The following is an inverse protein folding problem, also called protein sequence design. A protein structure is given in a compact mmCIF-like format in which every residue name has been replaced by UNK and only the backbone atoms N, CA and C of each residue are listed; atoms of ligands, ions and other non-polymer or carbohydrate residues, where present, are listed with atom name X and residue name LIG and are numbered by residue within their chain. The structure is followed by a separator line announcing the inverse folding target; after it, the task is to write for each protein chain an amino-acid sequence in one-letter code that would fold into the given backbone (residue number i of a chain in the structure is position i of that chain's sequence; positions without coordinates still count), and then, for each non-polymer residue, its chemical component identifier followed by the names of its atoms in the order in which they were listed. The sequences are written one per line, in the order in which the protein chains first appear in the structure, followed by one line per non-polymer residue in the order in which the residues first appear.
data_IF_089367935081
#
_entry.id   IF_089367935081
#
_cell.length_a   1.000
_cell.length_b   1.000
_cell.length_c   1.000
_cell.angle_alpha   90.00
_cell.angle_beta   90.00
_cell.angle_gamma   90.00
#
_symmetry.space_group_name_H-M   'P 1'
#
loop_
_entity.id
_entity.type
_entity.pdbx_description
1 polymer ?
#
# COMPACT_ATOMS: atom_id res chain seq x y z
N UNK A 1 -0.04 21.30 -9.21
CA UNK A 1 0.75 20.82 -10.36
C UNK A 1 1.49 19.65 -10.00
N UNK A 2 1.21 18.72 -10.50
CA UNK A 2 2.18 17.49 -10.16
C UNK A 2 3.27 17.43 -10.68
N UNK A 3 4.56 17.19 -9.91
CA UNK A 3 6.03 17.41 -10.83
C UNK A 3 6.48 15.94 -10.51
N UNK A 4 7.67 15.47 -11.47
CA UNK A 4 8.17 14.27 -12.05
C UNK A 4 9.16 14.05 -10.19
N UNK A 5 9.05 15.11 -9.15
CA UNK A 5 9.94 14.50 -8.33
C UNK A 5 8.41 14.40 -7.05
N UNK A 6 7.27 14.67 -7.34
CA UNK A 6 6.36 13.79 -6.64
C UNK A 6 6.30 12.68 -6.88
N UNK A 7 5.87 12.45 -8.20
CA UNK A 7 6.12 10.96 -8.61
C UNK A 7 7.38 9.89 -8.39
N UNK A 8 8.90 10.38 -7.82
CA UNK A 8 10.08 10.07 -7.80
C UNK A 8 9.46 9.55 -6.06
N UNK A 9 8.75 10.48 -5.34
CA UNK A 9 8.62 10.82 -3.94
C UNK A 9 7.54 9.44 -3.76
N UNK A 10 6.85 9.82 -4.54
CA UNK A 10 5.75 8.58 -3.86
C UNK A 10 6.19 7.07 -4.25
N UNK A 11 6.78 6.86 -5.60
CA UNK A 11 7.48 5.83 -5.90
C UNK A 11 8.41 5.20 -5.07
N UNK A 12 9.03 6.15 -4.29
CA UNK A 12 10.34 5.27 -3.58
C UNK A 12 9.30 4.94 -2.14
N UNK A 13 8.64 5.47 -2.02
CA UNK A 13 8.07 5.20 -0.49
C UNK A 13 7.07 3.84 -0.66
N UNK A 14 6.88 3.92 -2.02
CA UNK A 14 5.83 2.02 -2.62
C UNK A 14 7.37 1.22 -2.81
N UNK A 15 8.35 1.46 -2.72
CA UNK A 15 9.44 0.61 -3.08
C UNK A 15 9.54 0.08 -4.79
N UNK A 16 8.93 1.21 -5.46
CA UNK A 16 8.60 1.03 -7.08
C UNK A 16 10.11 1.30 -7.77
N UNK A 17 10.58 0.80 -8.42
CA UNK A 17 11.37 1.17 -9.32
C UNK A 17 10.98 1.41 -11.02
N UNK A 18 10.97 3.00 -11.48
CA UNK A 18 10.22 3.76 -12.12
C UNK A 18 10.81 5.05 -13.36
N UNK A 19 11.17 3.88 -14.39
CA UNK A 19 12.23 4.90 -15.42
C UNK A 19 11.48 5.62 -16.38
N UNK A 20 10.36 5.67 -16.44
CA UNK A 20 9.65 6.67 -17.37
C UNK A 20 8.61 7.62 -16.98
N UNK A 21 9.20 9.12 -16.04
CA UNK A 21 8.28 9.41 -15.19
C UNK A 21 7.52 10.49 -15.77
N UNK A 22 7.59 10.93 -17.00
CA UNK A 22 6.64 12.28 -17.28
C UNK A 22 5.46 11.62 -17.90
N UNK A 23 5.51 10.37 -18.27
CA UNK A 23 4.29 9.49 -18.68
C UNK A 23 3.06 9.12 -17.51
N UNK A 24 3.91 9.07 -16.24
CA UNK A 24 3.28 8.86 -14.96
C UNK A 24 2.47 10.22 -14.14
N UNK A 25 3.60 10.99 -14.68
CA UNK A 25 3.06 12.27 -14.21
C UNK A 25 1.64 13.16 -15.00
N UNK A 26 1.33 12.98 -15.93
CA UNK A 26 0.16 13.39 -16.69
C UNK A 26 -0.86 12.49 -15.87
N UNK A 27 -0.88 11.24 -15.96
CA UNK A 27 -1.59 10.30 -15.47
C UNK A 27 -2.04 10.75 -14.34
N UNK A 28 -1.14 10.32 -13.32
CA UNK A 28 -1.33 10.79 -11.72
C UNK A 28 -2.06 11.85 -11.73
N UNK A 29 -1.82 12.64 -12.75
CA UNK A 29 -2.74 14.73 -12.76
C UNK A 29 -4.12 14.29 -13.53
N UNK A 30 -4.44 13.53 -14.37
CA UNK A 30 -5.60 13.02 -14.22
C UNK A 30 -6.66 12.42 -13.66
N UNK A 31 -5.80 11.67 -12.95
CA UNK A 31 -6.61 11.24 -11.53
C UNK A 31 -7.22 11.77 -10.77
N UNK A 32 -6.60 13.06 -10.17
CA UNK A 32 -6.75 13.66 -9.15
C UNK A 32 -7.40 14.77 -9.76
N UNK A 33 -7.48 15.20 -10.95
CA UNK A 33 -8.36 16.31 -11.13
C UNK A 33 -9.58 15.67 -11.75
N UNK A 34 -9.53 14.14 -11.68
CA UNK A 34 -11.09 13.22 -11.72
C UNK A 34 -11.22 13.32 -10.06
N UNK A 35 -10.66 13.62 -9.06
CA UNK A 35 -10.80 13.31 -7.77
C UNK A 35 -11.23 14.48 -6.84
N UNK A 36 -11.23 15.96 -8.37
CA UNK A 36 -11.63 17.11 -7.45
C UNK A 36 -12.70 16.95 -7.74
N UNK A 37 -13.60 16.44 -8.41
CA UNK A 37 -15.06 16.39 -8.15
C UNK A 37 -15.67 16.58 -6.79
N UNK A 38 -15.08 15.69 -5.88
CA UNK A 38 -15.42 15.44 -4.71
C UNK A 38 -15.25 16.29 -3.77
N UNK A 39 -14.45 17.66 -3.59
CA UNK A 39 -14.14 18.75 -3.38
C UNK A 39 -15.59 19.37 -3.53
N UNK A 40 -16.59 19.75 -4.59
CA UNK A 40 -17.58 19.76 -4.65
C UNK A 40 -19.07 19.36 -3.49
N UNK A 41 -18.47 18.28 -3.00
CA UNK A 41 -19.03 18.04 -1.89
C UNK A 41 -19.16 18.47 -0.51
N UNK A 42 -20.40 19.16 -0.15
CA UNK A 42 -20.13 20.49 0.65
C UNK A 42 -19.62 19.40 2.59
N UNK A 43 -18.94 18.56 2.28
CA UNK A 43 -19.05 17.65 3.68
C UNK A 43 -17.82 18.17 4.79
N UNK A 44 -18.13 18.84 5.65
CA UNK A 44 -17.60 19.42 6.55
C UNK A 44 -17.16 18.63 7.16
N UNK A 45 -17.78 17.75 8.21
CA UNK A 45 -17.40 16.69 9.28
C UNK A 45 -18.96 15.33 8.82
N UNK A 46 -18.01 14.05 7.94
CA UNK A 46 -18.76 12.96 8.27
C UNK A 46 -18.27 11.97 9.20
N UNK A 47 -18.42 11.60 9.69
CA UNK A 47 -18.09 10.44 10.46
C UNK A 47 -17.41 9.00 9.48
N UNK A 48 -16.27 9.21 9.72
CA UNK A 48 -15.80 8.27 8.67
C UNK A 48 -16.13 6.43 9.58
N UNK A 49 -16.49 5.82 8.02
CA UNK A 49 -16.97 4.50 8.49
C UNK A 49 -16.07 3.80 8.47
N UNK A 50 -16.03 3.86 10.01
CA UNK A 50 -14.81 2.15 10.80
C UNK A 50 -16.48 1.07 10.99
N UNK A 51 -15.68 0.06 10.40
CA UNK A 51 -15.98 -1.28 10.60
C UNK A 51 -16.26 -1.83 12.00
N UNK A 52 -17.09 -1.68 12.73
CA UNK A 52 -17.45 -1.73 14.12
C UNK A 52 -17.10 -3.15 14.18
N UNK A 53 -16.30 -4.00 15.18
CA UNK A 53 -16.30 -4.99 15.38
C UNK A 53 -16.75 -5.78 16.91
N UNK A 54 -17.69 -6.18 17.02
CA UNK A 54 -18.29 -6.41 18.17
C UNK A 54 -17.06 -7.58 18.67
N UNK A 55 -17.30 -7.12 20.34
CA UNK A 55 -16.14 -8.02 20.97
C UNK A 55 -16.58 -9.38 21.12
N UNK A 56 -17.27 -9.90 20.88
CA UNK A 56 -17.87 -11.15 20.91
C UNK A 56 -17.29 -12.09 19.19
N UNK A 57 -16.67 -11.56 18.66
CA UNK A 57 -16.04 -11.95 17.15
C UNK A 57 -14.50 -11.70 17.15
N UNK A 58 -14.02 -11.29 18.48
CA UNK A 58 -12.37 -11.73 19.04
C UNK A 58 -12.31 -12.65 18.73
N UNK A 59 -11.24 -13.29 17.93
CA UNK A 59 -10.38 -14.29 17.73
C UNK A 59 -10.22 -14.84 18.96
N UNK A 60 -10.50 -15.99 19.47
CA UNK A 60 -10.00 -16.75 20.89
C UNK A 60 -8.09 -17.73 20.61
N UNK A 61 -7.87 -17.27 21.80
CA UNK A 61 -6.68 -17.49 21.46
C UNK A 61 -6.22 -19.40 21.83
N UNK A 62 -6.43 -19.61 20.75
CA UNK A 62 -6.22 -21.55 20.29
C UNK A 62 -4.85 -21.01 19.16
N UNK A 63 -3.94 -21.66 19.54
CA UNK A 63 -3.11 -22.11 18.81
C UNK A 63 -3.15 -23.02 16.88
N UNK A 64 -3.15 -22.56 16.30
CA UNK A 64 -3.76 -23.31 14.55
C UNK A 64 -1.84 -23.29 14.31
N UNK A 65 -1.64 -25.03 14.09
CA UNK A 65 -0.53 -25.32 13.50
C UNK A 65 -0.46 -25.11 11.59
N UNK A 66 0.38 -24.09 11.84
CA UNK A 66 0.99 -24.02 10.56
C UNK A 66 2.01 -24.50 9.91
N UNK A 67 1.71 -25.58 8.18
CA UNK A 67 3.00 -25.79 7.55
C UNK A 67 4.21 -25.22 7.50
N UNK A 68 5.34 -25.92 7.07
CA UNK A 68 6.28 -25.19 6.43
C UNK A 68 5.68 -23.84 5.30
N UNK A 69 6.23 -22.83 5.39
CA UNK A 69 7.02 -21.96 4.21
C UNK A 69 7.32 -22.41 2.78
N UNK A 70 6.46 -22.35 2.22
CA UNK A 70 7.34 -22.73 0.74
C UNK A 70 7.34 -21.10 0.04
N UNK A 71 8.88 -21.05 0.09
CA UNK A 71 9.06 -19.78 -0.79
C UNK A 71 9.97 -20.05 -1.71
N UNK A 72 10.54 -19.35 -2.38
CA UNK A 72 11.58 -19.45 -4.00
C UNK A 72 12.66 -19.06 -3.28
N UNK A 73 12.62 -17.85 -2.43
CA UNK A 73 13.99 -17.40 -1.67
C UNK A 73 14.35 -18.02 -0.58
N UNK A 74 14.07 -19.48 -0.53
CA UNK A 74 14.32 -19.81 0.69
C UNK A 74 15.99 -20.74 0.54
N UNK A 75 16.55 -20.79 1.86
CA UNK A 75 17.62 -21.60 1.39
C UNK A 75 17.53 -23.26 2.33
N UNK A 76 18.77 -24.37 1.75
CA UNK A 76 18.32 -25.36 1.95
C UNK A 76 17.76 -26.04 3.49
N UNK A 77 17.78 -24.43 4.83
CA UNK A 77 17.83 -24.76 5.98
C UNK A 77 16.22 -24.02 6.68
N UNK A 78 16.11 -23.26 5.10
CA UNK A 78 14.01 -22.85 5.21
C UNK A 78 14.36 -21.61 6.17
N UNK A 79 15.06 -20.98 5.73
CA UNK A 79 15.48 -19.41 5.78
C UNK A 79 15.29 -18.52 4.79
N UNK A 80 14.25 -17.43 4.77
CA UNK A 80 14.53 -16.57 3.59
C UNK A 80 15.90 -16.12 3.18
N UNK A 81 16.44 -16.22 2.33
CA UNK A 81 17.43 -15.28 1.75
C UNK A 81 17.02 -13.70 1.18
N UNK A 82 17.76 -12.80 1.55
CA UNK A 82 17.42 -10.96 1.19
C UNK A 82 18.93 -10.95 0.95
N UNK A 83 19.11 -9.59 0.54
CA UNK A 83 20.26 -8.80 0.84
C UNK A 83 20.75 -8.41 1.81
N UNK A 84 21.75 -8.31 2.66
CA UNK A 84 21.94 -7.30 3.19
C UNK A 84 22.00 -5.97 3.15
N UNK A 85 21.17 -5.18 4.22
CA UNK A 85 21.63 -4.26 3.72
C UNK A 85 22.91 -3.37 4.77
N UNK A 86 23.77 -2.61 3.61
CA UNK A 86 24.70 -2.05 3.79
C UNK A 86 24.75 -0.77 3.77
#
# INVERSE_FOLDING_TARGET
MITEDDIRHVAAMMRLDISDKDDYAEKVKGMLEYFDVLDSADILEEDILVQEINISNLRDDEHVSHSSIQCKSQNKRGHLRVPRLG
#
